data_IF_369244962335
#
_entry.id   IF_369244962335
#
_cell.length_a   1.000
_cell.length_b   1.000
_cell.length_c   1.000
_cell.angle_alpha   90.00
_cell.angle_beta   90.00
_cell.angle_gamma   90.00
#
_symmetry.space_group_name_H-M   'P 1'
#
loop_
_entity.id
_entity.type
_entity.pdbx_description
1 polymer ?
#
# COMPACT_ATOMS: atom_id res chain seq x y z
N UNK A 1 74.23 23.82 -2.18
CA UNK A 1 73.42 24.65 -1.26
C UNK A 1 72.54 25.60 -2.14
N UNK A 2 71.32 25.17 -2.40
CA UNK A 2 69.76 25.78 -2.29
C UNK A 2 68.82 24.66 -2.51
N UNK A 3 68.30 24.95 -1.42
CA UNK A 3 66.78 24.05 -1.22
C UNK A 3 65.57 24.41 -1.78
N UNK A 4 64.85 24.31 -2.37
CA UNK A 4 63.52 24.84 -3.05
C UNK A 4 62.68 24.08 -3.00
N UNK A 5 61.73 24.20 -2.99
CA UNK A 5 60.16 23.45 -2.06
C UNK A 5 60.01 22.66 -2.66
N UNK A 6 59.15 21.20 -2.39
CA UNK A 6 57.61 20.35 -3.74
C UNK A 6 57.02 20.97 -3.71
N UNK A 7 56.19 20.90 -4.87
CA UNK A 7 54.97 21.49 -4.90
C UNK A 7 53.81 20.30 -3.99
N UNK A 8 53.06 20.95 -3.40
CA UNK A 8 51.65 20.24 -2.35
C UNK A 8 50.84 19.45 -3.86
N UNK A 9 50.59 17.90 -3.70
CA UNK A 9 49.87 17.70 -4.15
C UNK A 9 48.65 17.43 -3.63
N UNK A 10 47.66 18.34 -4.21
CA UNK A 10 46.46 18.44 -3.41
C UNK A 10 45.89 17.30 -3.38
N UNK A 11 45.46 16.44 -2.17
CA UNK A 11 44.73 15.89 -2.22
C UNK A 11 43.23 15.50 -1.80
N UNK A 12 42.58 16.05 -2.99
CA UNK A 12 40.97 15.78 -3.50
C UNK A 12 40.62 13.97 -2.74
N UNK A 13 40.97 14.25 -1.67
CA UNK A 13 40.06 12.75 -1.20
C UNK A 13 38.86 13.26 -0.89
N UNK A 14 38.27 12.93 -1.85
CA UNK A 14 36.30 12.73 -2.37
C UNK A 14 35.72 11.79 -1.16
N UNK A 15 35.58 12.19 0.07
CA UNK A 15 34.89 11.34 0.94
C UNK A 15 33.43 11.28 0.16
N UNK A 16 33.42 10.55 -0.40
CA UNK A 16 32.06 10.06 -1.13
C UNK A 16 31.90 9.14 0.28
N UNK A 17 31.26 10.06 1.40
CA UNK A 17 30.28 9.27 2.77
C UNK A 17 29.09 8.62 1.62
N UNK A 18 29.58 6.94 1.44
CA UNK A 18 28.26 6.18 1.50
C UNK A 18 26.92 6.76 2.51
N UNK A 19 26.01 7.74 2.13
CA UNK A 19 25.29 7.77 3.37
C UNK A 19 24.64 5.88 3.42
N UNK A 20 25.17 5.75 4.86
CA UNK A 20 23.96 4.62 5.74
C UNK A 20 23.13 4.51 5.01
N UNK A 21 22.42 3.59 4.84
CA UNK A 21 21.33 3.06 4.86
C UNK A 21 20.75 2.38 6.25
N UNK A 22 19.18 3.10 6.21
CA UNK A 22 18.65 2.27 7.93
C UNK A 22 17.63 1.64 7.63
N UNK A 23 17.35 0.41 8.22
CA UNK A 23 16.05 0.02 8.20
C UNK A 23 15.03 0.72 9.24
N UNK A 24 13.49 0.88 8.05
CA UNK A 24 12.80 1.59 9.17
C UNK A 24 11.92 0.80 10.36
N UNK A 25 11.59 1.33 11.33
CA UNK A 25 11.09 1.16 12.12
C UNK A 25 9.71 0.41 12.49
N UNK A 26 8.67 0.67 11.82
CA UNK A 26 7.25 0.43 11.84
C UNK A 26 6.75 -0.64 12.31
N UNK A 27 7.67 -1.99 13.00
CA UNK A 27 7.17 -3.04 13.57
C UNK A 27 7.50 -2.25 14.90
N UNK A 28 8.13 -1.19 15.76
CA UNK A 28 7.97 -0.55 16.78
C UNK A 28 6.94 0.30 17.67
N UNK A 29 6.23 0.90 16.28
CA UNK A 29 5.51 1.83 16.40
C UNK A 29 4.05 1.00 16.14
N UNK A 30 2.57 1.12 16.99
CA UNK A 30 1.40 0.97 16.66
C UNK A 30 1.13 2.09 15.87
N UNK A 31 0.75 1.66 14.85
CA UNK A 31 -0.71 2.18 13.25
C UNK A 31 -1.50 3.18 14.39
N UNK A 32 -1.67 3.91 13.81
CA UNK A 32 -3.21 4.54 14.07
C UNK A 32 -4.16 4.10 13.42
N UNK A 33 -4.91 3.77 14.88
CA UNK A 33 -6.25 2.73 14.26
C UNK A 33 -5.89 1.48 14.66
N UNK A 34 -4.91 0.94 15.14
CA UNK A 34 -5.10 -0.45 16.13
C UNK A 34 -5.07 -0.02 17.11
N UNK A 35 -5.31 -1.34 18.42
CA UNK A 35 -5.03 -1.40 19.84
C UNK A 35 -3.60 -2.11 19.81
N UNK A 36 -2.88 -2.22 20.77
CA UNK A 36 -1.54 -2.43 21.32
C UNK A 36 -1.84 -4.08 20.74
N UNK A 37 -2.76 -4.59 21.36
CA UNK A 37 -2.94 -5.93 21.12
C UNK A 37 -3.30 -6.61 20.28
N UNK A 38 -4.20 -6.27 19.08
CA UNK A 38 -4.21 -6.02 17.61
C UNK A 38 -2.68 -5.80 17.32
N UNK A 39 -2.05 -4.66 17.19
CA UNK A 39 -0.98 -4.58 16.54
C UNK A 39 0.35 -5.71 17.22
N UNK A 40 0.30 -6.13 18.41
CA UNK A 40 1.44 -7.31 18.89
C UNK A 40 0.92 -8.84 18.46
N UNK A 41 0.26 -9.00 17.60
CA UNK A 41 -0.64 -10.21 16.59
C UNK A 41 0.30 -9.53 15.28
N UNK A 42 0.48 -9.10 14.53
CA UNK A 42 0.80 -8.11 13.67
C UNK A 42 2.02 -7.88 13.72
N UNK A 43 3.00 -7.92 14.66
CA UNK A 43 4.57 -6.90 14.66
C UNK A 43 5.20 -7.84 13.87
N UNK A 44 4.77 -9.38 13.63
CA UNK A 44 5.58 -10.38 12.84
C UNK A 44 5.55 -9.91 11.43
N UNK A 45 4.23 -9.86 10.95
CA UNK A 45 3.67 -9.40 10.07
C UNK A 45 4.19 -8.17 9.07
N UNK A 46 4.37 -6.96 10.23
CA UNK A 46 5.25 -5.98 9.89
C UNK A 46 6.56 -5.86 9.40
N UNK A 47 7.13 -6.59 10.16
CA UNK A 47 8.64 -6.90 10.21
C UNK A 47 8.82 -7.42 9.08
N UNK A 48 8.02 -8.62 8.47
CA UNK A 48 8.45 -9.33 7.42
C UNK A 48 8.04 -8.16 6.37
N UNK A 49 6.89 -7.83 6.20
CA UNK A 49 6.26 -7.34 4.53
C UNK A 49 6.23 -5.86 4.33
N UNK A 50 6.26 -4.96 5.81
CA UNK A 50 6.64 -3.46 5.66
C UNK A 50 7.83 -2.87 6.27
N UNK A 51 8.96 -4.26 6.21
CA UNK A 51 10.40 -3.32 6.21
C UNK A 51 11.16 -2.59 4.81
N UNK A 52 11.45 -1.36 4.93
CA UNK A 52 12.18 -0.81 3.79
C UNK A 52 13.90 -0.25 4.41
N UNK A 53 14.94 -0.13 3.74
CA UNK A 53 16.12 -0.36 3.64
C UNK A 53 15.64 1.64 3.46
N UNK A 54 16.02 2.54 4.19
CA UNK A 54 15.71 3.78 4.14
C UNK A 54 16.68 4.71 3.81
N UNK A 55 16.92 5.78 2.82
CA UNK A 55 18.63 5.94 2.26
C UNK A 55 17.65 8.19 2.74
N UNK A 56 19.00 8.57 2.59
CA UNK A 56 18.48 10.00 3.08
C UNK A 56 18.21 10.67 1.76
N UNK A 57 16.82 11.43 2.26
CA UNK A 57 15.99 12.41 1.28
C UNK A 57 15.47 10.90 0.81
N UNK A 58 14.65 10.33 1.94
CA UNK A 58 13.74 9.36 1.65
C UNK A 58 12.94 9.17 2.77
N UNK A 59 11.25 9.22 2.81
CA UNK A 59 10.43 8.95 3.54
C UNK A 59 9.63 7.65 3.70
N UNK A 60 9.31 7.41 4.85
CA UNK A 60 8.17 5.91 4.66
C UNK A 60 7.18 6.34 5.65
N UNK A 61 6.09 5.73 5.75
CA UNK A 61 5.00 5.59 6.61
C UNK A 61 4.20 4.24 6.26
N UNK A 62 3.78 3.68 7.57
CA UNK A 62 3.16 2.51 7.41
C UNK A 62 1.24 3.13 8.34
N UNK A 63 0.04 2.80 7.76
CA UNK A 63 -0.94 3.02 7.84
C UNK A 63 -1.85 1.96 7.96
N UNK A 64 -2.97 1.76 8.89
CA UNK A 64 -3.23 0.40 9.26
C UNK A 64 -4.94 0.95 9.27
N UNK A 65 -5.87 0.30 8.97
CA UNK A 65 -7.42 0.34 8.20
C UNK A 65 -8.32 -0.93 8.81
N UNK A 66 -9.03 -0.85 9.83
CA UNK A 66 -9.85 -1.74 10.53
C UNK A 66 -11.46 -1.45 9.25
N UNK A 67 -11.38 -3.06 9.01
CA UNK A 67 -12.81 -3.29 7.79
C UNK A 67 -13.69 -4.01 8.73
N UNK A 68 -15.35 -4.14 8.88
CA UNK A 68 -16.35 -5.28 9.05
C UNK A 68 -16.61 -5.62 8.16
N UNK A 69 -15.76 -6.31 7.13
CA UNK A 69 -16.09 -7.45 6.06
C UNK A 69 -15.00 -8.77 6.09
N UNK A 70 -15.10 -10.18 5.66
CA UNK A 70 -14.53 -10.75 5.67
C UNK A 70 -13.17 -10.51 4.79
N UNK A 71 -11.70 -11.38 5.01
CA UNK A 71 -10.83 -11.02 4.45
C UNK A 71 -10.86 -11.43 3.28
N UNK A 72 -11.56 -12.33 2.59
CA UNK A 72 -11.38 -12.99 1.03
C UNK A 72 -12.52 -11.50 0.25
N UNK A 73 -13.22 -11.10 1.10
CA UNK A 73 -13.86 -9.97 0.48
C UNK A 73 -13.15 -9.10 0.13
N UNK A 74 -12.42 -8.73 1.00
CA UNK A 74 -11.50 -7.25 0.98
C UNK A 74 -10.28 -7.59 -0.08
N UNK A 75 -9.41 -8.75 -0.16
CA UNK A 75 -8.98 -9.10 -0.67
C UNK A 75 -8.95 -9.30 -2.37
N UNK A 76 -10.24 -9.41 -2.12
CA UNK A 76 -11.09 -9.63 -3.82
C UNK A 76 -10.92 -8.35 -4.39
N UNK A 77 -10.88 -6.93 -4.00
CA UNK A 77 -10.75 -5.84 -4.15
C UNK A 77 -9.42 -5.42 -4.30
N UNK A 78 -8.59 -5.22 -3.09
CA UNK A 78 -6.99 -4.91 -2.89
C UNK A 78 -6.22 -5.73 -4.11
N UNK A 79 -6.27 -6.92 -3.85
CA UNK A 79 -5.59 -7.47 -5.20
C UNK A 79 -5.60 -7.58 -6.80
N UNK A 80 -6.50 -6.45 -7.20
CA UNK A 80 -7.47 -5.93 -8.40
C UNK A 80 -5.96 -4.94 -8.91
N UNK A 81 -4.85 -5.49 -9.46
CA UNK A 81 -4.37 -4.63 -9.97
C UNK A 81 -4.85 -3.52 -11.48
N UNK A 82 -5.48 -4.28 -12.18
CA UNK A 82 -6.25 -3.83 -13.15
C UNK A 82 -7.13 -2.57 -12.93
N UNK A 83 -7.75 -2.48 -11.42
CA UNK A 83 -8.76 -1.78 -11.10
C UNK A 83 -8.19 -0.94 -9.54
N UNK A 84 -7.43 -0.17 -9.73
CA UNK A 84 -6.99 0.45 -8.51
C UNK A 84 -8.29 1.45 -8.35
N UNK A 85 -9.00 2.27 -9.16
CA UNK A 85 -10.24 2.93 -8.95
C UNK A 85 -11.22 2.54 -8.07
N UNK A 86 -11.37 1.05 -8.03
CA UNK A 86 -12.60 0.74 -7.15
C UNK A 86 -12.45 1.11 -5.67
N UNK A 87 -10.93 1.26 -5.31
CA UNK A 87 -11.07 1.72 -3.61
C UNK A 87 -9.95 2.94 -4.01
N UNK A 88 -9.12 3.50 -4.96
CA UNK A 88 -8.48 4.47 -4.65
C UNK A 88 -9.11 5.68 -5.44
N UNK A 89 -8.91 6.69 -4.51
CA UNK A 89 -9.25 7.97 -5.32
C UNK A 89 -8.14 8.76 -6.38
N UNK A 90 -8.69 9.50 -6.61
CA UNK A 90 -8.14 10.37 -7.64
C UNK A 90 -7.98 10.01 -8.72
N UNK A 91 -7.85 8.54 -9.20
CA UNK A 91 -7.84 7.95 -10.80
C UNK A 91 -9.02 8.42 -11.55
N UNK A 92 -8.53 8.96 -12.79
CA UNK A 92 -10.33 8.93 -13.80
C UNK A 92 -10.03 8.10 -14.43
N UNK A 93 -8.79 6.91 -14.76
CA UNK A 93 -9.25 5.92 -15.30
C UNK A 93 -7.71 4.99 -15.08
N UNK A 94 -7.76 3.79 -15.61
CA UNK A 94 -6.89 2.89 -15.28
C UNK A 94 -6.59 2.27 -16.68
N UNK A 95 -5.39 1.64 -16.89
CA UNK A 95 -5.29 0.87 -17.96
C UNK A 95 -4.41 0.36 -18.38
N UNK A 96 -4.34 -1.25 -18.83
CA UNK A 96 -2.83 -2.39 -18.89
C UNK A 96 -3.26 -2.91 -20.24
N UNK A 97 -1.98 -3.55 -20.46
CA UNK A 97 -2.13 -4.21 -22.06
C UNK A 97 -2.82 -5.11 -22.45
N UNK A 98 -3.00 -4.82 -23.68
CA UNK A 98 -4.34 -5.72 -24.22
C UNK A 98 -4.21 -7.75 -24.04
N UNK A 99 -3.19 -8.02 -23.83
CA UNK A 99 -2.49 -9.52 -23.61
C UNK A 99 -2.36 -9.53 -22.07
N UNK A 100 -3.17 -8.34 -21.04
CA UNK A 100 -2.56 -8.70 -19.68
C UNK A 100 -2.77 -9.60 -19.12
N UNK A 101 -2.03 -10.27 -18.38
CA UNK A 101 -1.80 -11.29 -17.18
C UNK A 101 -1.71 -10.72 -15.48
N UNK A 102 -2.54 -10.81 -14.63
CA UNK A 102 -1.91 -10.54 -13.35
C UNK A 102 -1.11 -11.31 -12.24
N UNK A 103 0.21 -11.41 -13.20
CA UNK A 103 1.67 -11.66 -12.81
C UNK A 103 2.73 -10.87 -12.37
N UNK A 104 3.33 -11.01 -11.58
CA UNK A 104 4.52 -9.96 -11.35
C UNK A 104 5.82 -9.40 -12.61
N UNK A 105 5.64 -8.78 -12.36
CA UNK A 105 6.58 -7.28 -13.63
C UNK A 105 5.38 -7.28 -14.49
N UNK A 106 3.64 -7.42 -14.41
CA UNK A 106 3.25 -6.44 -15.06
C UNK A 106 2.81 -5.15 -14.78
N UNK A 107 2.50 -4.25 -15.82
CA UNK A 107 2.49 -2.92 -15.71
C UNK A 107 1.15 -2.44 -15.94
N UNK A 108 0.49 -1.37 -15.30
CA UNK A 108 -0.62 -0.59 -15.64
C UNK A 108 -0.53 1.24 -15.85
N UNK A 109 -1.13 2.10 -16.64
CA UNK A 109 -1.26 2.74 -17.04
C UNK A 109 -2.23 3.90 -15.86
N UNK A 110 -1.77 4.37 -14.96
CA UNK A 110 -2.82 5.51 -14.18
C UNK A 110 -3.05 6.32 -14.59
N UNK A 111 -4.43 6.96 -14.97
CA UNK A 111 -4.82 8.46 -15.10
C UNK A 111 -5.55 8.80 -14.24
N UNK A 112 -4.96 10.23 -13.52
CA UNK A 112 -5.24 11.22 -12.33
C UNK A 112 -5.99 11.98 -12.84
N UNK A 113 -7.36 12.12 -11.28
CA UNK A 113 -8.28 13.28 -12.04
C UNK A 113 -7.61 14.67 -12.08
N UNK A 114 -7.71 15.56 -13.40
CA UNK A 114 -7.74 16.89 -13.46
C UNK A 114 -7.24 18.01 -12.41
N UNK A 115 -6.51 18.85 -11.49
CA UNK A 115 -6.83 19.59 -10.89
C UNK A 115 -5.34 19.22 -9.76
N UNK A 116 -4.78 18.13 -9.85
CA UNK A 116 -4.00 17.29 -9.43
C UNK A 116 -2.65 17.55 -10.28
N UNK A 117 -1.29 17.86 -9.10
CA UNK A 117 -0.18 17.83 -9.94
C UNK A 117 0.33 16.89 -10.59
N UNK A 118 -0.69 15.64 -10.97
CA UNK A 118 0.17 14.51 -11.50
C UNK A 118 -0.76 14.08 -12.58
N UNK A 119 -0.31 14.03 -13.81
CA UNK A 119 -0.92 13.84 -15.34
C UNK A 119 -1.09 12.15 -15.24
N UNK A 120 -0.36 11.24 -15.26
CA UNK A 120 0.33 9.28 -15.37
C UNK A 120 0.96 9.06 -14.39
N UNK A 121 0.75 7.80 -13.75
CA UNK A 121 1.30 6.87 -13.30
C UNK A 121 1.90 5.38 -13.81
N UNK A 122 2.69 5.48 -14.09
CA UNK A 122 3.17 4.16 -14.88
C UNK A 122 3.36 2.83 -14.00
N UNK A 123 3.51 1.81 -13.59
CA UNK A 123 2.88 1.18 -12.29
C UNK A 123 3.32 -0.30 -12.55
N UNK A 124 4.14 -0.90 -11.95
CA UNK A 124 4.69 -2.26 -11.78
C UNK A 124 4.04 -2.60 -10.65
N UNK A 125 3.68 -4.23 -10.79
CA UNK A 125 3.52 -5.37 -9.93
C UNK A 125 4.85 -5.75 -9.07
N UNK A 126 5.13 -5.81 -7.97
CA UNK A 126 6.20 -6.24 -7.75
C UNK A 126 5.62 -7.34 -7.28
N UNK A 127 4.74 -7.39 -6.15
CA UNK A 127 4.55 -8.72 -5.31
C UNK A 127 2.99 -8.66 -5.49
N UNK A 128 2.62 -10.46 -5.58
CA UNK A 128 1.46 -10.78 -5.81
C UNK A 128 1.30 -12.36 -5.21
N UNK A 129 1.11 -12.11 -3.79
CA UNK A 129 0.38 -13.47 -3.17
C UNK A 129 -0.61 -13.52 -2.63
N UNK A 130 -1.46 -14.28 -3.52
CA UNK A 130 -2.77 -14.87 -2.67
C UNK A 130 -2.90 -15.82 -1.42
N UNK A 131 -2.00 -16.42 -1.19
CA UNK A 131 -2.01 -17.15 0.24
C UNK A 131 -1.65 -16.63 1.07
N UNK A 132 -0.60 -15.81 1.22
CA UNK A 132 -0.24 -14.50 2.21
C UNK A 132 -1.29 -13.23 1.98
N UNK A 133 -1.92 -13.44 1.42
CA UNK A 133 -2.84 -12.29 0.77
C UNK A 133 -1.80 -10.21 0.91
N UNK A 134 -0.82 -10.32 0.17
CA UNK A 134 0.33 -9.31 0.03
C UNK A 134 0.17 -8.83 -1.54
N UNK A 135 0.22 -7.51 -1.51
CA UNK A 135 0.18 -6.84 -3.01
C UNK A 135 1.52 -5.91 -2.55
N UNK A 136 2.28 -5.75 -3.64
CA UNK A 136 3.01 -5.14 -3.84
C UNK A 136 3.19 -3.92 -5.55
N UNK A 137 3.60 -2.94 -5.18
CA UNK A 137 3.87 -2.28 -6.16
C UNK A 137 4.80 -1.07 -6.26
N UNK A 138 5.34 -0.56 -7.38
CA UNK A 138 6.29 0.17 -7.53
C UNK A 138 6.28 1.34 -8.83
N UNK A 139 6.20 2.64 -8.49
CA UNK A 139 6.19 3.13 -9.73
C UNK A 139 7.14 3.61 -10.62
N UNK A 140 7.46 3.50 -11.72
CA UNK A 140 8.16 3.58 -12.63
C UNK A 140 8.28 4.30 -13.93
N UNK A 141 7.67 5.44 -13.98
CA UNK A 141 7.43 5.93 -14.50
C UNK A 141 6.31 7.11 -14.18
N UNK A 142 6.24 7.73 -15.63
CA UNK A 142 5.43 8.91 -15.29
C UNK A 142 4.96 10.50 -14.80
N UNK A 143 4.05 11.38 -14.90
CA UNK A 143 4.37 12.46 -14.00
C UNK A 143 3.75 12.64 -12.81
N UNK A 144 4.22 12.43 -11.74
CA UNK A 144 3.77 12.75 -10.62
C UNK A 144 5.05 13.42 -9.59
N UNK A 145 4.98 13.81 -8.27
CA UNK A 145 6.34 14.00 -7.31
C UNK A 145 6.62 12.60 -6.67
N UNK A 146 5.93 11.15 -6.40
CA UNK A 146 6.53 10.82 -5.84
C UNK A 146 7.38 9.69 -6.46
N UNK A 147 8.60 10.14 -6.63
CA UNK A 147 9.71 9.25 -7.23
C UNK A 147 10.10 7.95 -6.42
N UNK A 148 10.24 6.78 -7.17
CA UNK A 148 10.89 6.01 -6.50
C UNK A 148 9.69 5.32 -5.48
N UNK A 149 8.53 5.98 -5.42
CA UNK A 149 7.26 4.98 -4.85
C UNK A 149 7.41 3.81 -4.84
N UNK A 150 7.72 2.61 -3.82
CA UNK A 150 7.13 1.39 -3.45
C UNK A 150 6.30 1.61 -2.41
N UNK A 151 5.31 0.45 -2.43
CA UNK A 151 3.94 0.70 -1.58
C UNK A 151 4.02 -1.05 -1.52
N UNK A 152 3.32 -1.80 -0.31
CA UNK A 152 3.04 -3.03 -0.16
C UNK A 152 1.73 -2.49 1.13
N UNK A 153 1.10 -3.60 0.44
CA UNK A 153 -0.17 -3.65 1.37
C UNK A 153 -0.41 -5.34 1.65
N UNK A 154 -0.74 -5.78 2.77
CA UNK A 154 -1.39 -6.91 3.25
C UNK A 154 -2.37 -6.99 4.55
N UNK A 155 -3.61 -8.01 3.96
CA UNK A 155 -4.77 -8.13 4.16
C UNK A 155 -4.96 -9.11 5.73
N UNK A 156 -5.10 -9.26 6.94
CA UNK A 156 -5.39 -9.64 8.10
C UNK A 156 -6.43 -9.66 8.62
N UNK A 157 -7.11 -10.97 8.86
CA UNK A 157 -7.99 -11.80 9.62
C UNK A 157 -7.77 -11.46 11.09
N UNK A 158 -8.95 -10.81 11.78
CA UNK A 158 -8.46 -11.17 13.26
C UNK A 158 -10.12 -11.18 13.55
N UNK A 159 -10.36 -12.10 14.71
CA UNK A 159 -11.66 -12.62 15.52
C UNK A 159 -11.05 -12.48 17.09
N UNK A 160 -12.40 -11.86 17.42
CA UNK A 160 -12.48 -11.78 18.92
C UNK A 160 -14.22 -11.81 19.44
N UNK A 161 -14.14 -12.63 20.29
CA UNK A 161 -15.66 -12.62 21.20
C UNK A 161 -16.56 -12.74 19.90
N UNK A 162 -16.25 -13.89 18.95
CA UNK A 162 -16.85 -14.11 17.45
C UNK A 162 -17.43 -13.20 16.71
N UNK A 163 -16.88 -11.93 16.73
CA UNK A 163 -16.95 -11.32 15.87
C UNK A 163 -15.47 -10.98 15.10
N UNK A 164 -15.85 -11.09 13.77
CA UNK A 164 -14.82 -11.13 12.69
C UNK A 164 -14.50 -9.97 11.84
N UNK A 165 -13.01 -9.33 12.09
CA UNK A 165 -13.21 -8.37 11.23
C UNK A 165 -11.70 -8.43 10.40
N UNK A 166 -11.11 -7.50 9.66
CA UNK A 166 -10.14 -7.67 8.74
C UNK A 166 -9.68 -5.93 9.10
N UNK A 167 -7.84 -6.14 9.49
CA UNK A 167 -6.99 -5.66 9.24
C UNK A 167 -6.18 -5.32 7.51
N UNK A 168 -6.26 -4.69 7.36
CA UNK A 168 -5.53 -3.83 6.05
C UNK A 168 -3.86 -3.17 6.57
N UNK A 169 -3.39 -3.31 6.02
CA UNK A 169 -1.92 -2.91 6.39
C UNK A 169 -1.48 -2.10 5.20
N UNK A 170 -1.21 -0.67 5.08
CA UNK A 170 -0.58 -0.38 3.76
C UNK A 170 0.77 0.57 4.60
N UNK A 171 1.89 0.33 3.58
CA UNK A 171 2.97 0.89 3.59
C UNK A 171 3.92 1.73 2.30
N UNK A 172 4.29 2.10 2.53
CA UNK A 172 4.89 2.89 1.25
C UNK A 172 6.55 3.59 2.13
N UNK A 173 7.40 3.24 1.10
CA UNK A 173 8.44 3.97 0.78
C UNK A 173 8.59 5.40 -1.09
N UNK A 174 9.30 6.25 -0.63
CA UNK A 174 9.20 7.56 -1.36
C UNK A 174 10.49 8.42 -1.35
N UNK A 175 10.88 8.75 -2.61
CA UNK A 175 11.67 9.82 -2.43
C UNK A 175 11.37 11.58 -1.78
N UNK A 176 11.78 12.01 -1.62
CA UNK A 176 11.66 13.68 -1.24
C UNK A 176 11.94 14.22 -2.53
N UNK A 177 10.75 15.20 -2.93
CA UNK A 177 10.85 16.06 -3.62
C UNK A 177 11.95 17.12 -3.43
N UNK A 178 13.02 17.43 -4.39
CA UNK A 178 13.74 18.54 -4.06
C UNK A 178 12.96 19.94 -3.70
N UNK A 179 13.53 20.67 -2.71
CA UNK A 179 12.51 22.06 -2.08
C UNK A 179 11.54 21.37 -1.05
N UNK A 180 10.76 19.67 -0.93
CA UNK A 180 10.14 19.74 0.01
C UNK A 180 10.48 19.10 1.37
N UNK A 181 10.27 19.02 2.18
CA UNK A 181 10.39 18.40 3.89
C UNK A 181 9.83 16.93 3.39
N UNK A 182 10.80 15.82 4.02
CA UNK A 182 10.25 14.60 4.49
C UNK A 182 8.93 14.64 5.33
N UNK A 183 8.80 15.57 5.90
CA UNK A 183 7.13 15.80 6.88
C UNK A 183 5.93 16.65 5.56
N UNK A 184 6.23 17.22 4.49
CA UNK A 184 4.90 17.53 3.35
C UNK A 184 5.36 16.42 2.77
N UNK A 185 6.19 15.73 2.82
CA UNK A 185 5.88 14.43 1.47
C UNK A 185 5.59 13.33 1.98
N UNK A 186 5.64 13.09 3.27
CA UNK A 186 4.57 12.17 4.72
C UNK A 186 3.00 12.42 4.11
N UNK A 187 3.28 13.62 4.69
CA UNK A 187 1.76 14.05 5.06
C UNK A 187 0.93 13.85 3.84
N UNK A 188 1.31 14.26 2.52
CA UNK A 188 0.71 14.10 1.23
C UNK A 188 0.51 12.60 1.05
N UNK A 189 1.51 11.76 1.17
CA UNK A 189 1.42 10.16 0.47
C UNK A 189 0.42 9.59 1.74
N UNK A 190 0.45 9.96 2.91
CA UNK A 190 -0.32 9.84 4.18
C UNK A 190 -1.98 9.96 4.19
N UNK A 191 -2.18 11.30 3.70
CA UNK A 191 -3.47 11.72 2.86
C UNK A 191 -3.63 10.85 2.01
N UNK A 192 -2.91 10.61 0.85
CA UNK A 192 -3.62 9.82 0.04
C UNK A 192 -4.28 8.15 0.54
N UNK A 193 -2.96 7.48 0.67
CA UNK A 193 -3.01 6.28 1.39
C UNK A 193 -4.40 6.22 2.08
N UNK A 194 -4.43 7.22 3.09
CA UNK A 194 -5.53 7.22 3.86
C UNK A 194 -6.63 7.09 3.55
N UNK A 195 -7.03 8.04 2.74
CA UNK A 195 -8.28 8.36 1.91
C UNK A 195 -8.76 7.15 1.02
N UNK A 196 -7.70 6.70 0.58
CA UNK A 196 -8.17 5.13 -0.35
C UNK A 196 -8.51 3.96 0.96
N UNK A 197 -7.53 4.08 1.88
CA UNK A 197 -8.34 2.98 2.61
C UNK A 197 -9.94 3.42 3.60
N UNK A 198 -10.42 4.62 3.74
CA UNK A 198 -11.10 4.54 4.08
C UNK A 198 -12.72 4.65 3.03
N UNK A 199 -12.15 4.76 1.46
CA UNK A 199 -12.84 4.15 0.42
C UNK A 199 -13.22 2.48 0.23
N UNK A 200 -11.58 1.87 0.36
CA UNK A 200 -11.86 0.23 0.78
C UNK A 200 -12.71 0.32 2.02
N UNK A 201 -12.41 0.84 2.38
CA UNK A 201 -13.68 0.22 3.77
C UNK A 201 -15.18 0.46 3.64
N UNK A 202 -15.26 1.28 3.00
CA UNK A 202 -17.14 1.65 2.17
C UNK A 202 -17.45 0.61 1.02
N UNK A 203 -16.83 0.08 0.76
CA UNK A 203 -16.78 -0.71 -0.82
C UNK A 203 -16.85 -2.09 -0.42
N UNK A 204 -16.24 -2.79 0.76
CA UNK A 204 -15.80 -4.12 0.85
C UNK A 204 -17.11 -4.06 1.96
N UNK A 205 -17.21 -3.29 3.19
CA UNK A 205 -18.75 -3.58 4.08
C UNK A 205 -19.54 -3.55 3.51
N UNK A 206 -19.77 -2.81 2.16
CA UNK A 206 -20.69 -2.62 1.56
C UNK A 206 -20.95 -3.99 0.72
N UNK A 207 -20.17 -4.55 -0.26
CA UNK A 207 -20.32 -5.63 -0.84
C UNK A 207 -20.59 -6.87 0.51
N UNK A 208 -20.10 -6.90 2.06
CA UNK A 208 -19.97 -8.11 2.64
C UNK A 208 -21.51 -7.59 3.04
N UNK A 209 -22.44 -6.54 3.22
CA UNK A 209 -23.98 -6.63 3.76
C UNK A 209 -24.76 -7.01 2.68
N UNK A 210 -24.01 -6.75 1.45
CA UNK A 210 -25.23 -7.27 0.33
C UNK A 210 -24.86 -8.82 -0.48
N UNK A 211 -23.97 -9.28 -0.23
CA UNK A 211 -23.42 -11.36 -0.09
C UNK A 211 -24.17 -11.42 1.13
N UNK A 212 -24.66 -11.30 2.43
CA UNK A 212 -25.11 -11.27 3.91
C UNK A 212 -26.56 -11.27 3.23
N UNK A 213 -27.36 -10.18 2.48
CA UNK A 213 -28.88 -10.01 2.47
C UNK A 213 -28.82 -11.00 1.12
N UNK A 214 -28.22 -11.42 0.15
CA UNK A 214 -28.80 -12.26 -0.73
C UNK A 214 -28.86 -13.41 -0.06
N UNK A 215 -27.99 -14.19 0.40
CA UNK A 215 -27.55 -15.61 1.43
C UNK A 215 -28.86 -15.58 2.22
N UNK A 216 -29.83 -14.58 2.99
CA UNK A 216 -30.46 -14.54 3.82
C UNK A 216 -31.51 -14.63 3.01
N UNK A 217 -31.69 -13.98 1.79
CA UNK A 217 -32.99 -14.29 1.11
C UNK A 217 -33.25 -15.60 0.63
N UNK A 218 -32.10 -16.06 -0.18
CA UNK A 218 -31.72 -17.36 -0.49
C UNK A 218 -32.14 -18.81 0.33
N UNK A 219 -31.83 -18.65 1.80
CA UNK A 219 -32.34 -19.17 2.66
C UNK A 219 -33.85 -18.95 3.15
N UNK A 220 -34.29 -17.72 2.97
CA UNK A 220 -36.05 -18.14 3.42
C UNK A 220 -37.11 -18.63 1.89
N UNK A 221 -36.57 -18.10 0.54
CA UNK A 221 -36.47 -18.99 0.05
C UNK A 221 -36.58 -20.46 -0.23
N UNK A 222 -35.44 -21.41 0.20
CA UNK A 222 -35.05 -22.55 0.67
C UNK A 222 -36.41 -23.14 1.40
N UNK A 223 -36.21 -22.27 2.82
CA UNK A 223 -37.42 -22.83 3.55
C UNK A 223 -39.03 -22.47 3.31
N UNK A 224 -39.10 -21.78 2.52
CA UNK A 224 -40.64 -21.74 2.19
C UNK A 224 -41.15 -22.75 1.35
N UNK A 225 -40.15 -23.38 0.15
CA UNK A 225 -40.65 -24.52 -0.77
C UNK A 225 -40.89 -26.08 0.16
N UNK A 226 -39.97 -26.02 1.14
CA UNK A 226 -39.97 -27.19 2.16
C UNK A 226 -41.50 -27.21 3.05
N UNK A 227 -42.17 -26.40 3.09
CA UNK A 227 -43.55 -25.87 4.20
C UNK A 227 -44.27 -26.21 3.16
N UNK A 228 -44.44 -26.48 1.96
CA UNK A 228 -45.98 -27.01 1.15
C UNK A 228 -45.89 -28.15 0.63
N UNK A 229 -45.36 -29.15 1.74
CA UNK A 229 -45.35 -30.36 1.39
C UNK A 229 -45.70 -30.85 2.75
N UNK A 230 -47.18 -30.75 3.29
CA UNK A 230 -47.64 -31.35 4.42
C UNK A 230 -49.32 -31.22 3.94
#
# INVERSE_FOLDING_TARGET
MEMGEPSEIDHHHLDSATATATATTHHLNVPAGLSQHEFDDLKHLVFQFHTYELRPGQCSSLLSQLIRAPRDVVWSVVRRFDKPQIYKHFIKSCSVAEDFIMTVGCTRDVYVISGLPAATSTERLDILDDDQYVIGFSITGGDHRLRNYRSVTTVHEMERDGQIWTVVLESYIVDVPEGNTEEDTRLFADTVVKLNLQKLTSVTEGMARAAAATAAATAATAAGEFGVRL
#
